data_IF_948236075572
#
_entry.id   IF_948236075572
#
_cell.length_a   1.000
_cell.length_b   1.000
_cell.length_c   1.000
_cell.angle_alpha   90.00
_cell.angle_beta   90.00
_cell.angle_gamma   90.00
#
_symmetry.space_group_name_H-M   'P 1'
#
loop_
_entity.id
_entity.type
_entity.pdbx_description
1 polymer ?
#
# COMPACT_ATOMS: atom_id res chain seq x y z
N UNK A 1 -38.21 -21.31 29.49
CA UNK A 1 -36.91 -21.17 28.61
C UNK A 1 -37.42 -20.09 28.28
N UNK A 2 -36.86 -18.79 28.11
CA UNK A 2 -36.70 -17.73 27.81
C UNK A 2 -35.11 -17.85 26.70
N UNK A 3 -35.90 -18.15 25.56
CA UNK A 3 -34.51 -17.58 24.39
C UNK A 3 -34.26 -16.31 24.53
N UNK A 4 -33.00 -15.82 24.88
CA UNK A 4 -31.92 -14.30 25.06
C UNK A 4 -31.91 -14.49 23.74
N UNK A 5 -32.66 -13.53 22.76
CA UNK A 5 -32.08 -13.12 21.21
C UNK A 5 -30.70 -12.59 21.65
N UNK A 6 -29.74 -13.71 21.31
CA UNK A 6 -28.42 -13.00 21.23
C UNK A 6 -28.61 -11.50 20.34
N UNK A 7 -28.03 -10.41 20.94
CA UNK A 7 -27.85 -8.67 20.62
C UNK A 7 -27.04 -8.97 19.28
N UNK A 8 -27.68 -9.17 17.74
CA UNK A 8 -27.32 -9.23 16.44
C UNK A 8 -25.48 -8.21 16.99
N UNK A 9 -24.71 -8.75 16.49
CA UNK A 9 -23.01 -7.65 17.10
C UNK A 9 -23.67 -6.42 16.14
N UNK A 10 -24.22 -5.35 16.67
CA UNK A 10 -24.40 -3.98 16.07
C UNK A 10 -23.02 -3.95 15.92
N UNK A 11 -23.15 -3.49 14.23
CA UNK A 11 -22.19 -3.04 14.11
C UNK A 11 -21.08 -2.20 14.45
N UNK A 12 -19.70 -1.57 14.54
CA UNK A 12 -19.34 -0.87 15.61
C UNK A 12 -19.94 0.48 14.77
N UNK A 13 -20.77 1.13 15.71
CA UNK A 13 -21.36 2.60 14.91
C UNK A 13 -20.24 3.69 15.17
N UNK A 14 -19.52 3.82 14.30
CA UNK A 14 -18.42 4.54 14.18
C UNK A 14 -19.12 6.09 14.37
N UNK A 15 -18.43 7.34 15.49
CA UNK A 15 -19.15 8.45 15.79
C UNK A 15 -18.88 9.49 14.90
N UNK A 16 -19.38 10.18 14.99
CA UNK A 16 -19.69 11.36 13.55
C UNK A 16 -18.09 11.47 13.63
N UNK A 17 -17.78 12.23 14.42
CA UNK A 17 -16.46 12.73 14.71
C UNK A 17 -15.24 12.03 14.54
N UNK A 18 -15.06 10.66 14.87
CA UNK A 18 -14.65 9.39 14.10
C UNK A 18 -14.29 9.48 12.74
N UNK A 19 -15.65 9.31 12.33
CA UNK A 19 -16.19 9.35 10.62
C UNK A 19 -15.45 9.94 10.15
N UNK A 20 -15.54 11.30 10.60
CA UNK A 20 -14.65 12.47 10.07
C UNK A 20 -13.29 12.63 9.57
N UNK A 21 -12.86 12.31 11.06
CA UNK A 21 -11.34 11.93 11.51
C UNK A 21 -10.69 10.96 10.30
N UNK A 22 -11.92 9.14 10.27
CA UNK A 22 -11.23 8.68 9.48
C UNK A 22 -11.08 8.76 7.40
N UNK A 23 -12.38 9.91 7.58
CA UNK A 23 -12.24 10.35 6.02
C UNK A 23 -11.17 11.05 5.95
N UNK A 24 -10.44 12.06 6.96
CA UNK A 24 -9.63 13.12 6.73
C UNK A 24 -8.31 12.30 6.46
N UNK A 25 -7.99 10.81 7.21
CA UNK A 25 -6.73 9.97 6.86
C UNK A 25 -6.85 9.01 5.70
N UNK A 26 -8.18 9.20 5.16
CA UNK A 26 -7.92 8.24 3.98
C UNK A 26 -7.52 9.10 2.94
N UNK A 27 -7.98 10.37 2.74
CA UNK A 27 -7.73 11.09 1.60
C UNK A 27 -6.40 11.14 2.18
N UNK A 28 -5.61 11.52 3.59
CA UNK A 28 -4.31 11.68 3.10
C UNK A 28 -3.41 10.42 2.63
N UNK A 29 -3.58 9.29 2.62
CA UNK A 29 -3.10 7.83 2.50
C UNK A 29 -2.51 8.21 0.93
N UNK A 30 -1.33 8.15 0.67
CA UNK A 30 -0.88 7.55 -0.74
C UNK A 30 -1.59 6.88 -1.57
N UNK A 31 -1.58 7.16 -3.26
CA UNK A 31 -2.67 6.14 -3.91
C UNK A 31 -3.92 5.91 -3.14
N UNK A 32 -4.73 6.94 -2.40
CA UNK A 32 -5.76 6.68 -2.24
C UNK A 32 -6.80 6.94 -3.05
N UNK A 33 -6.06 8.05 -4.40
CA UNK A 33 -6.53 8.68 -5.52
C UNK A 33 -6.72 7.43 -6.69
N UNK A 34 -6.32 6.08 -6.30
CA UNK A 34 -5.89 5.29 -7.79
C UNK A 34 -7.78 4.29 -7.32
N UNK A 35 -7.95 4.68 -8.82
CA UNK A 35 -9.25 4.28 -8.88
C UNK A 35 -10.10 3.02 -8.21
N UNK A 36 -8.84 2.02 -8.33
CA UNK A 36 -9.17 0.73 -7.55
C UNK A 36 -9.39 0.75 -5.91
N UNK A 37 -9.04 2.29 -5.49
CA UNK A 37 -9.16 2.50 -3.91
C UNK A 37 -10.43 3.00 -3.82
N UNK A 38 -11.61 2.17 -3.29
CA UNK A 38 -13.00 2.94 -3.11
C UNK A 38 -12.96 3.94 -1.95
N UNK A 39 -13.18 5.07 -2.51
CA UNK A 39 -13.12 6.60 -1.45
C UNK A 39 -14.91 6.32 -1.13
N UNK A 40 -15.05 6.60 -0.09
CA UNK A 40 -16.31 6.41 0.76
C UNK A 40 -16.96 8.27 0.03
N UNK A 41 -18.01 8.47 -1.18
CA UNK A 41 -18.28 9.38 -1.70
C UNK A 41 -18.90 10.73 -1.00
N UNK A 42 -20.42 10.33 0.19
CA UNK A 42 -21.04 10.71 1.03
C UNK A 42 -21.41 9.78 1.60
N UNK A 43 -21.95 10.54 2.66
CA UNK A 43 -23.05 9.61 4.10
C UNK A 43 -22.40 8.88 4.84
N UNK A 44 -22.88 8.27 5.93
CA UNK A 44 -21.99 8.01 7.04
C UNK A 44 -21.10 6.95 6.60
N UNK A 45 -20.14 6.82 6.95
CA UNK A 45 -18.99 5.60 6.94
C UNK A 45 -19.18 4.41 7.79
N UNK A 46 -19.36 3.09 7.35
CA UNK A 46 -20.00 2.62 7.78
C UNK A 46 -18.07 1.52 8.03
N UNK A 47 -18.34 0.64 8.95
CA UNK A 47 -16.81 -0.47 9.29
C UNK A 47 -16.70 -1.32 7.72
N UNK A 48 -17.49 -1.19 7.06
CA UNK A 48 -17.24 -2.10 5.95
C UNK A 48 -16.56 -1.40 4.74
N UNK A 49 -16.83 0.09 4.80
CA UNK A 49 -16.45 1.13 3.59
C UNK A 49 -14.96 1.36 4.43
N UNK A 50 -15.10 1.22 5.46
CA UNK A 50 -13.08 1.27 5.83
C UNK A 50 -12.70 0.02 5.53
N UNK A 51 -12.96 -0.95 5.92
CA UNK A 51 -12.21 -2.14 5.65
C UNK A 51 -12.17 -2.55 3.63
N UNK A 52 -12.88 -1.84 2.86
CA UNK A 52 -12.99 -1.65 1.12
C UNK A 52 -11.89 -1.35 1.04
N UNK A 53 -12.25 -0.03 1.57
CA UNK A 53 -11.05 0.82 1.37
C UNK A 53 -9.70 0.39 1.50
N UNK A 54 -9.22 -0.07 2.87
CA UNK A 54 -8.02 -0.99 2.95
C UNK A 54 -7.94 -1.80 2.49
N UNK A 55 -8.73 -2.78 1.74
CA UNK A 55 -8.27 -3.89 1.27
C UNK A 55 -7.84 -3.63 -0.47
N UNK A 56 -8.72 -2.52 -0.68
CA UNK A 56 -8.17 -1.69 -2.05
C UNK A 56 -6.58 -1.41 -2.50
N UNK A 57 -6.47 -0.20 -1.10
CA UNK A 57 -5.24 0.03 -0.58
C UNK A 57 -4.27 -1.08 -0.77
N UNK A 58 -3.93 -2.05 -0.15
CA UNK A 58 -3.74 -3.14 0.45
C UNK A 58 -2.88 -3.55 -1.17
N UNK A 59 -4.15 -3.99 -2.27
CA UNK A 59 -3.94 -4.35 -3.38
C UNK A 59 -2.91 -3.55 -3.95
N UNK A 60 -2.90 -1.75 -4.07
CA UNK A 60 -2.21 -1.47 -4.71
C UNK A 60 -1.12 -1.44 -4.45
N UNK A 61 -0.85 -1.35 -2.92
CA UNK A 61 0.49 -1.58 -2.77
C UNK A 61 0.99 -2.53 -2.45
N UNK A 62 0.59 -3.64 -2.78
CA UNK A 62 1.61 -4.89 -3.17
C UNK A 62 1.84 -4.93 -4.47
N UNK A 63 1.02 -4.24 -5.41
CA UNK A 63 1.65 -4.12 -7.08
C UNK A 63 2.69 -3.35 -6.85
N UNK A 64 2.97 -1.98 -6.15
CA UNK A 64 3.58 -1.22 -6.52
C UNK A 64 4.97 -1.55 -5.85
N UNK A 65 5.36 -2.62 -4.72
CA UNK A 65 5.63 -3.08 -3.92
C UNK A 65 6.66 -4.11 -4.87
N UNK A 66 6.10 -4.84 -5.67
CA UNK A 66 6.50 -6.17 -6.68
C UNK A 66 7.44 -5.59 -7.96
N UNK A 67 6.41 -4.22 -8.38
CA UNK A 67 7.59 -3.94 -9.50
C UNK A 67 8.57 -2.49 -8.77
N UNK A 68 8.49 -2.19 -7.78
CA UNK A 68 9.92 -1.89 -7.34
C UNK A 68 10.72 -2.72 -7.15
N UNK A 69 10.26 -3.96 -6.68
CA UNK A 69 10.93 -5.01 -6.67
C UNK A 69 12.11 -5.82 -7.62
N UNK A 70 10.74 -6.06 -8.65
CA UNK A 70 11.42 -5.76 -10.20
C UNK A 70 12.47 -5.06 -10.93
N UNK A 71 12.21 -3.87 -10.58
CA UNK A 71 13.06 -2.45 -11.05
C UNK A 71 14.53 -2.74 -10.40
N UNK A 72 14.59 -3.35 -8.95
CA UNK A 72 15.43 -3.40 -8.04
C UNK A 72 16.02 -3.99 -8.57
N UNK A 73 15.77 -5.40 -9.01
CA UNK A 73 16.77 -6.69 -9.14
C UNK A 73 17.29 -6.41 -11.13
N UNK A 74 16.32 -5.44 -11.96
CA UNK A 74 16.94 -5.21 -12.75
C UNK A 74 18.32 -4.02 -12.95
N UNK A 75 17.93 -3.06 -12.05
CA UNK A 75 19.01 -2.20 -11.65
C UNK A 75 20.39 -3.41 -11.48
N UNK A 76 20.46 -4.47 -10.20
CA UNK A 76 21.33 -5.18 -9.99
C UNK A 76 21.75 -5.87 -11.38
N UNK A 77 21.14 -6.51 -12.03
CA UNK A 77 21.52 -6.84 -13.45
C UNK A 77 22.06 -5.81 -14.41
N UNK A 78 22.01 -5.32 -14.38
CA UNK A 78 22.54 -4.28 -15.38
C UNK A 78 24.10 -3.55 -15.17
N UNK A 79 23.96 -3.35 -13.42
CA UNK A 79 25.23 -3.17 -12.38
C UNK A 79 26.10 -3.91 -12.71
N UNK A 80 25.79 -5.69 -12.47
CA UNK A 80 26.74 -6.35 -13.29
C UNK A 80 26.96 -6.86 -14.24
N UNK A 81 26.50 -6.46 -15.41
CA UNK A 81 26.50 -6.23 -16.68
C UNK A 81 27.46 -5.04 -16.91
N UNK A 82 27.22 -4.01 -16.31
CA UNK A 82 28.54 -3.09 -16.71
C UNK A 82 29.57 -2.90 -15.93
N UNK A 83 29.59 -3.54 -14.82
CA UNK A 83 30.84 -4.13 -14.09
C UNK A 83 31.51 -5.10 -14.72
N UNK A 84 31.13 -6.33 -15.36
CA UNK A 84 31.66 -6.99 -16.46
C UNK A 84 32.41 -6.53 -17.85
N UNK A 85 31.53 -5.48 -18.13
CA UNK A 85 31.75 -4.56 -19.39
C UNK A 85 33.39 -3.92 -18.95
N UNK A 86 33.56 -2.90 -17.99
CA UNK A 86 34.54 -2.09 -17.48
C UNK A 86 35.66 -2.98 -17.09
N UNK A 87 35.43 -4.39 -16.31
CA UNK A 87 36.78 -5.56 -16.63
C UNK A 87 37.12 -5.66 -18.27
N UNK A 88 36.27 -5.87 -18.99
CA UNK A 88 36.54 -6.12 -20.76
C UNK A 88 37.12 -5.17 -21.13
N UNK A 89 36.79 -4.21 -20.84
CA UNK A 89 37.61 -2.56 -21.65
C UNK A 89 38.66 -2.36 -20.51
N UNK A 90 38.95 -2.91 -19.73
CA UNK A 90 40.09 -2.36 -18.54
C UNK A 90 40.14 -1.22 -18.39
N UNK A 91 39.01 -0.89 -17.50
CA UNK A 91 39.02 0.21 -17.34
C UNK A 91 38.20 -0.26 -15.47
N UNK A 92 38.46 -0.99 -14.95
CA UNK A 92 38.02 -1.72 -14.07
C UNK A 92 38.80 -0.49 -12.88
N UNK A 93 37.62 -0.10 -11.98
CA UNK A 93 37.98 1.14 -10.64
C UNK A 93 38.89 0.56 -10.05
N UNK A 94 39.98 1.00 -10.03
CA UNK A 94 41.21 1.43 -8.81
C UNK A 94 40.67 1.10 -7.31
N UNK A 95 40.60 -0.10 -6.76
CA UNK A 95 40.38 -0.10 -5.21
C UNK A 95 41.10 0.91 -4.58
N UNK A 96 40.62 1.95 -4.20
CA UNK A 96 41.73 2.96 -3.41
C UNK A 96 41.18 2.50 -2.05
N UNK A 97 42.11 1.60 -1.38
CA UNK A 97 42.68 1.42 0.02
C UNK A 97 42.89 2.34 0.71
N UNK A 98 42.28 2.67 2.10
CA UNK A 98 42.11 3.85 2.29
C UNK A 98 43.70 4.03 3.52
#
# INVERSE_FOLDING_TARGET
MTEQTQPDPAGTVISADDQRAIRVAMNAVPYAADLRVPIPTRGDLSARDVVAFLDGLREVLTEVAARADDQHRRLLTMESDVAAFRRLIGTAPVEVTP
#
